data_IF_519916062667
#
_entry.id   IF_519916062667
#
_cell.length_a   1.000
_cell.length_b   1.000
_cell.length_c   1.000
_cell.angle_alpha   90.00
_cell.angle_beta   90.00
_cell.angle_gamma   90.00
#
_symmetry.space_group_name_H-M   'P 1'
#
loop_
_entity.id
_entity.type
_entity.pdbx_description
1 polymer ?
#
# COMPACT_ATOMS: atom_id res chain seq x y z
N UNK A 1 15.44 25.58 0.07
CA UNK A 1 14.33 25.19 -1.09
C UNK A 1 13.43 24.47 -0.96
N UNK A 2 12.36 23.70 -0.23
CA UNK A 2 11.97 22.49 0.14
C UNK A 2 11.60 21.64 -1.58
N UNK A 3 12.03 20.71 -1.20
CA UNK A 3 11.66 19.87 -2.62
C UNK A 3 9.95 19.47 -2.49
N UNK A 4 10.08 19.99 -3.94
CA UNK A 4 8.01 20.35 -3.66
C UNK A 4 7.45 19.15 -3.80
N UNK A 5 8.32 17.92 -4.14
CA UNK A 5 7.34 16.86 -4.19
C UNK A 5 7.53 15.73 -2.58
N UNK A 6 6.79 15.41 -2.40
CA UNK A 6 6.13 14.19 -0.79
C UNK A 6 5.88 13.27 -1.34
N UNK A 7 6.26 11.45 -0.33
CA UNK A 7 5.84 11.04 -0.63
C UNK A 7 4.34 10.69 0.30
N UNK A 8 3.46 10.46 -0.78
CA UNK A 8 1.91 9.86 0.11
C UNK A 8 1.72 8.90 -0.45
N UNK A 9 0.36 8.30 0.80
CA UNK A 9 -0.51 6.89 0.60
C UNK A 9 -1.54 7.24 0.32
N UNK A 10 -2.27 6.79 -0.19
CA UNK A 10 -3.81 6.86 -0.93
C UNK A 10 -4.26 5.28 0.07
N UNK A 11 -5.41 5.23 0.94
CA UNK A 11 -5.39 4.41 1.92
C UNK A 11 -6.95 4.68 1.95
N UNK A 12 -7.22 3.06 2.48
CA UNK A 12 -8.95 2.79 2.95
C UNK A 12 -8.39 2.93 4.66
N UNK A 13 -9.51 3.83 5.31
CA UNK A 13 -9.56 3.93 6.43
C UNK A 13 -10.69 2.71 7.04
N UNK A 14 -10.48 2.12 8.28
CA UNK A 14 -11.70 1.45 8.96
C UNK A 14 -13.02 2.19 9.79
N UNK A 15 -13.72 1.76 9.79
CA UNK A 15 -15.10 2.30 10.38
C UNK A 15 -14.38 2.79 11.73
N UNK A 16 -14.94 3.62 12.66
CA UNK A 16 -14.31 4.39 13.72
C UNK A 16 -14.22 3.16 14.93
N UNK A 17 -15.54 2.27 14.51
CA UNK A 17 -15.28 0.99 15.81
C UNK A 17 -14.07 0.53 15.60
N UNK A 18 -14.03 -0.42 14.35
CA UNK A 18 -12.60 -1.37 13.97
C UNK A 18 -11.39 -0.57 13.96
N UNK A 19 -11.39 1.00 14.21
CA UNK A 19 -10.25 1.78 14.13
C UNK A 19 -9.55 1.62 15.61
N UNK A 20 -10.86 1.94 16.65
CA UNK A 20 -10.55 1.29 17.46
C UNK A 20 -10.22 0.33 18.24
N UNK A 21 -10.52 -0.65 18.04
CA UNK A 21 -10.26 -2.48 18.18
C UNK A 21 -8.72 -2.30 17.77
N UNK A 22 -7.79 -1.90 16.72
CA UNK A 22 -6.67 -2.08 15.61
C UNK A 22 -6.00 -1.03 16.85
N UNK A 23 -6.13 0.02 17.59
CA UNK A 23 -5.49 1.09 18.26
C UNK A 23 -5.72 0.00 19.91
N UNK A 24 -6.40 -0.41 20.13
CA UNK A 24 -6.65 -1.41 21.49
C UNK A 24 -5.15 -2.35 21.29
N UNK A 25 -5.23 -3.24 20.19
CA UNK A 25 -4.63 -4.40 19.68
C UNK A 25 -2.86 -3.60 19.63
N UNK A 26 -2.79 -2.55 18.87
CA UNK A 26 -1.25 -1.98 18.91
C UNK A 26 -0.90 -1.61 19.77
N UNK A 27 -1.67 -0.51 20.83
CA UNK A 27 -1.39 -1.07 22.12
C UNK A 27 -1.26 -2.14 23.24
N UNK A 28 -2.03 -3.08 23.10
CA UNK A 28 -0.98 -4.55 23.67
C UNK A 28 -0.16 -4.70 22.87
N UNK A 29 0.05 -4.47 21.50
CA UNK A 29 1.17 -5.04 20.97
C UNK A 29 2.89 -4.16 21.48
N UNK A 30 2.46 -2.96 21.42
CA UNK A 30 3.43 -1.90 21.98
C UNK A 30 4.33 -2.72 23.27
N UNK A 31 3.21 -2.39 24.19
CA UNK A 31 3.43 -3.09 25.64
C UNK A 31 4.07 -4.39 25.91
N UNK A 32 4.23 -5.16 25.07
CA UNK A 32 5.33 -6.72 24.99
C UNK A 32 6.09 -6.38 23.79
N UNK A 33 6.43 -5.53 23.05
CA UNK A 33 7.43 -5.32 22.00
C UNK A 33 8.38 -4.21 22.26
N UNK A 34 7.75 -3.09 22.97
CA UNK A 34 8.97 -1.90 23.20
C UNK A 34 9.95 -2.53 24.00
N UNK A 35 9.38 -2.82 25.38
CA UNK A 35 10.13 -3.92 25.87
C UNK A 35 11.77 -4.31 25.57
N UNK A 36 11.14 -4.95 24.89
CA UNK A 36 12.26 -5.86 24.03
C UNK A 36 13.00 -4.92 22.37
N UNK A 37 13.03 -3.24 22.57
CA UNK A 37 13.72 -2.73 21.77
C UNK A 37 13.12 -2.38 20.65
N UNK A 38 11.80 -2.58 20.26
CA UNK A 38 11.09 -2.54 19.04
C UNK A 38 10.29 -0.86 19.06
N UNK A 39 10.88 -0.21 17.98
CA UNK A 39 9.86 1.34 17.87
C UNK A 39 8.66 1.33 17.98
N UNK A 40 7.95 1.77 18.70
CA UNK A 40 6.14 1.52 18.26
C UNK A 40 6.19 3.29 18.01
N UNK A 41 5.85 3.23 16.32
CA UNK A 41 5.88 4.25 15.60
C UNK A 41 4.47 4.44 15.91
N UNK A 42 3.73 6.07 16.10
CA UNK A 42 2.49 6.28 15.85
C UNK A 42 1.96 5.75 14.45
N UNK A 43 0.86 4.36 14.01
CA UNK A 43 0.41 4.48 12.67
C UNK A 43 -1.03 4.77 13.13
N UNK A 44 -1.52 4.70 12.13
CA UNK A 44 -3.54 4.53 11.86
C UNK A 44 -3.41 2.84 11.04
N UNK A 45 -4.96 2.33 11.93
CA UNK A 45 -4.95 0.66 11.13
C UNK A 45 -5.13 1.11 9.44
N UNK A 46 -4.94 1.12 8.32
CA UNK A 46 -5.00 1.34 6.94
C UNK A 46 -5.16 0.33 5.97
N UNK A 47 -5.84 0.16 4.89
CA UNK A 47 -5.15 -0.72 3.91
C UNK A 47 -4.65 -0.07 2.85
N UNK A 48 -3.73 0.29 2.45
CA UNK A 48 -2.68 1.07 1.40
C UNK A 48 -3.22 0.37 0.42
N UNK A 49 -3.74 1.24 -0.68
CA UNK A 49 -4.24 1.45 -2.27
C UNK A 49 -2.85 1.55 -2.99
N UNK A 50 -2.16 2.58 -2.93
CA UNK A 50 -1.20 3.32 -3.55
C UNK A 50 -0.72 4.43 -2.93
N UNK A 51 1.17 3.89 -3.50
CA UNK A 51 2.15 5.38 -2.51
C UNK A 51 2.72 5.68 -3.75
N UNK A 52 2.88 6.53 -3.16
CA UNK A 52 3.65 8.12 -4.60
C UNK A 52 4.35 9.12 -4.26
N UNK A 53 5.13 9.32 -4.98
CA UNK A 53 5.94 11.13 -4.68
C UNK A 53 5.00 11.59 -5.60
N UNK A 54 4.37 13.28 -4.56
CA UNK A 54 3.46 13.78 -5.44
C UNK A 54 3.78 15.48 -5.10
N UNK A 55 3.50 16.44 -6.16
CA UNK A 55 3.38 17.25 -6.10
C UNK A 55 2.41 17.99 -5.32
N UNK A 56 2.89 18.88 -4.32
CA UNK A 56 2.15 19.21 -3.09
C UNK A 56 1.22 20.64 -4.06
N UNK A 57 1.07 21.16 -4.78
CA UNK A 57 0.54 21.91 -5.68
C UNK A 57 -0.71 20.91 -6.49
N UNK A 58 -0.38 19.72 -6.88
CA UNK A 58 -1.40 18.71 -7.34
C UNK A 58 -2.38 18.32 -6.23
N UNK A 59 -2.30 18.61 -5.01
CA UNK A 59 -3.28 18.04 -4.36
C UNK A 59 -4.81 18.09 -4.01
N UNK A 60 -4.63 19.83 -4.26
CA UNK A 60 -6.14 19.97 -4.41
C UNK A 60 -6.82 18.89 -5.65
N UNK A 61 -6.43 18.69 -6.80
CA UNK A 61 -6.48 17.77 -7.55
C UNK A 61 -6.67 16.08 -7.34
N UNK A 62 -5.67 16.21 -6.77
CA UNK A 62 -5.76 14.57 -6.28
C UNK A 62 -7.13 14.21 -4.96
N UNK A 63 -6.87 15.50 -4.08
CA UNK A 63 -8.13 15.38 -2.99
C UNK A 63 -9.64 15.02 -3.73
N UNK A 64 -9.48 16.03 -4.60
CA UNK A 64 -10.89 16.41 -5.68
C UNK A 64 -11.18 15.28 -6.51
N UNK A 65 -10.41 14.43 -7.21
CA UNK A 65 -10.55 13.22 -7.54
C UNK A 65 -10.59 12.34 -6.83
N UNK A 66 -10.28 12.12 -5.51
CA UNK A 66 -9.98 11.12 -3.95
C UNK A 66 -11.62 11.13 -3.73
N UNK A 67 -12.30 12.34 -3.49
CA UNK A 67 -13.70 12.76 -3.15
C UNK A 67 -14.63 11.76 -4.13
N UNK A 68 -14.66 12.49 -5.67
CA UNK A 68 -15.19 11.64 -6.27
C UNK A 68 -15.60 10.42 -6.73
N UNK A 69 -14.34 9.59 -6.39
CA UNK A 69 -14.40 8.26 -6.07
C UNK A 69 -14.71 7.46 -4.86
N UNK A 70 -14.41 7.98 -3.96
CA UNK A 70 -15.05 7.91 -2.82
C UNK A 70 -16.30 7.66 -2.77
N UNK A 71 -17.24 8.83 -3.58
CA UNK A 71 -18.57 9.10 -3.84
C UNK A 71 -19.40 8.40 -4.05
N UNK A 72 -18.28 7.56 -5.19
CA UNK A 72 -18.83 6.96 -6.36
C UNK A 72 -18.68 5.22 -5.91
N UNK A 73 -17.88 4.92 -4.71
CA UNK A 73 -17.34 3.83 -4.54
C UNK A 73 -18.26 2.87 -3.13
N UNK A 74 -19.08 2.40 -3.45
CA UNK A 74 -19.46 1.30 -2.69
C UNK A 74 -18.66 1.00 -1.42
N UNK A 75 -19.66 0.72 0.19
CA UNK A 75 -18.81 0.48 1.18
C UNK A 75 -18.54 -0.94 0.98
N UNK A 76 -17.05 -1.23 1.24
CA UNK A 76 -16.14 -2.91 0.91
C UNK A 76 -16.38 -3.10 2.49
N UNK A 77 -16.87 -4.65 2.18
CA UNK A 77 -16.08 -5.49 3.71
C UNK A 77 -14.85 -5.96 3.31
N UNK A 78 -14.11 -5.66 4.29
CA UNK A 78 -12.93 -6.51 4.47
C UNK A 78 -12.22 -7.67 5.61
N UNK A 79 -12.38 -9.04 5.22
CA UNK A 79 -12.43 -9.83 5.92
C UNK A 79 -10.52 -10.43 6.01
N UNK A 80 -10.23 -10.49 7.28
CA UNK A 80 -8.67 -10.26 7.37
C UNK A 80 -8.65 -12.02 7.78
N UNK A 81 -7.19 -12.51 7.79
CA UNK A 81 -7.08 -13.87 7.92
C UNK A 81 -6.63 -13.26 9.54
N UNK A 82 -6.70 -14.78 9.72
CA UNK A 82 -6.37 -14.89 11.69
C UNK A 82 -4.75 -14.67 11.74
N UNK A 83 -3.59 -14.46 10.49
CA UNK A 83 -2.68 -14.48 10.41
C UNK A 83 -2.08 -12.97 10.24
N UNK A 84 -1.07 -13.12 11.60
CA UNK A 84 -0.29 -11.79 11.61
C UNK A 84 1.36 -12.06 11.04
N UNK A 85 1.55 -11.39 10.15
CA UNK A 85 2.79 -11.26 9.47
C UNK A 85 4.03 -9.85 9.79
N UNK A 86 5.49 -10.83 10.08
CA UNK A 86 5.86 -9.58 9.94
C UNK A 86 6.79 -8.80 8.55
N UNK A 87 6.62 -8.03 8.08
CA UNK A 87 7.24 -7.62 7.08
C UNK A 87 8.49 -6.56 6.70
N UNK A 88 8.99 -6.85 5.80
CA UNK A 88 9.95 -5.49 5.07
C UNK A 88 10.93 -5.59 6.89
N UNK A 89 12.38 -4.76 6.18
CA UNK A 89 13.59 -4.78 6.73
C UNK A 89 13.24 -4.09 8.11
N UNK A 90 12.57 -3.06 8.07
CA UNK A 90 11.90 -2.14 9.51
C UNK A 90 10.74 -3.01 10.30
N UNK A 91 10.48 -4.28 9.69
CA UNK A 91 9.53 -5.47 11.00
C UNK A 91 8.15 -4.62 10.82
N UNK A 92 7.30 -4.57 9.79
CA UNK A 92 6.09 -4.16 10.34
C UNK A 92 5.45 -5.57 10.47
N UNK A 93 4.21 -5.35 11.39
CA UNK A 93 3.38 -6.11 11.25
C UNK A 93 1.90 -6.13 10.76
N UNK A 94 1.68 -6.93 9.96
CA UNK A 94 0.72 -6.48 8.73
C UNK A 94 -0.22 -7.80 8.97
N UNK A 95 -1.39 -7.39 8.60
CA UNK A 95 -2.74 -8.48 8.98
C UNK A 95 -3.43 -8.78 7.24
N UNK A 96 -3.05 -9.88 7.16
CA UNK A 96 -3.59 -10.43 5.65
C UNK A 96 -4.97 -10.34 5.47
N UNK A 97 -5.48 -9.93 4.46
CA UNK A 97 -7.23 -9.82 3.67
C UNK A 97 -6.55 -11.34 3.10
N UNK A 98 -7.91 -11.61 3.52
CA UNK A 98 -8.55 -13.16 3.16
C UNK A 98 -8.94 -12.76 1.62
N UNK A 99 -8.09 -13.58 0.65
CA UNK A 99 -8.08 -13.16 -0.45
C UNK A 99 -9.00 -14.28 -1.54
N UNK A 100 -9.14 -15.49 -0.41
CA UNK A 100 -9.89 -16.36 -1.18
C UNK A 100 -9.87 -17.51 0.03
N UNK A 101 -11.46 -18.08 0.51
CA UNK A 101 -12.02 -18.81 0.57
C UNK A 101 -12.86 -19.56 0.45
N UNK A 102 -13.52 -20.56 0.46
CA UNK A 102 -14.28 -21.42 -0.99
C UNK A 102 -16.06 -20.41 -0.39
N UNK A 103 -16.21 -19.20 -0.15
CA UNK A 103 -17.68 -18.51 -0.12
C UNK A 103 -17.32 -17.48 -0.67
N UNK A 104 -18.65 -17.08 -1.98
CA UNK A 104 -18.49 -16.55 -2.90
C UNK A 104 -18.90 -14.90 -2.59
N UNK A 105 -19.07 -14.89 -1.25
CA UNK A 105 -18.99 -12.95 -0.53
C UNK A 105 -17.83 -12.99 -0.30
N UNK A 106 -16.64 -13.52 -0.10
CA UNK A 106 -15.11 -13.03 0.65
C UNK A 106 -14.40 -12.56 -1.17
N UNK A 107 -15.10 -13.60 -1.84
CA UNK A 107 -14.44 -13.23 -3.28
C UNK A 107 -14.92 -11.79 -3.93
N UNK A 108 -16.26 -11.59 -3.46
CA UNK A 108 -16.91 -10.43 -4.66
C UNK A 108 -16.16 -8.95 -3.57
N UNK A 109 -15.74 -9.22 -2.50
CA UNK A 109 -15.42 -8.45 -1.07
C UNK A 109 -13.63 -8.13 -1.87
N UNK A 110 -12.96 -9.54 -1.93
CA UNK A 110 -11.96 -9.15 -2.61
C UNK A 110 -11.36 -7.94 -4.30
N UNK A 111 -11.84 -8.99 -4.96
CA UNK A 111 -12.28 -8.06 -6.01
C UNK A 111 -12.67 -6.74 -6.32
N UNK A 112 -13.73 -6.22 -4.96
CA UNK A 112 -13.73 -4.97 -5.36
C UNK A 112 -13.13 -4.01 -5.06
N UNK A 113 -11.64 -4.70 -3.94
CA UNK A 113 -10.49 -4.05 -3.37
C UNK A 113 -9.65 -3.85 -4.48
N UNK A 114 -9.73 -4.93 -5.35
CA UNK A 114 -8.55 -4.77 -6.59
C UNK A 114 -8.94 -4.09 -7.37
N UNK A 115 -10.55 -3.60 -7.97
CA UNK A 115 -10.67 -2.99 -8.63
C UNK A 115 -10.83 -1.35 -8.61
N UNK A 116 -10.79 -1.59 -6.63
CA UNK A 116 -10.55 -0.12 -6.53
C UNK A 116 -8.90 -0.14 -6.74
N UNK A 117 -8.24 -0.27 -6.16
CA UNK A 117 -6.60 -0.50 -6.52
C UNK A 117 -6.46 0.35 -8.09
N UNK A 118 -6.71 -0.82 -8.67
CA UNK A 118 -6.87 -0.39 -10.36
C UNK A 118 -7.05 0.54 -10.56
N UNK A 119 -8.22 1.40 -10.06
CA UNK A 119 -8.50 2.79 -10.55
C UNK A 119 -8.08 3.61 -9.80
N UNK A 120 -7.61 3.52 -9.15
CA UNK A 120 -6.81 4.08 -7.87
C UNK A 120 -5.24 4.66 -8.74
N UNK A 121 -4.71 3.82 -8.77
CA UNK A 121 -3.65 3.67 -9.41
C UNK A 121 -3.59 4.28 -11.06
N UNK A 122 -4.23 3.84 -11.89
CA UNK A 122 -4.65 4.76 -13.02
C UNK A 122 -5.07 5.80 -12.96
N UNK A 123 -5.74 6.66 -12.31
CA UNK A 123 -5.94 7.86 -11.97
C UNK A 123 -5.26 8.52 -11.46
N UNK A 124 -3.92 8.35 -10.43
CA UNK A 124 -3.16 8.74 -9.99
C UNK A 124 -1.88 8.62 -10.92
N UNK A 125 -1.54 7.95 -11.31
CA UNK A 125 0.15 7.24 -12.10
C UNK A 125 0.25 9.03 -12.83
N UNK A 126 -0.65 9.40 -13.59
CA UNK A 126 0.19 11.02 -13.92
C UNK A 126 0.84 11.83 -13.00
N UNK A 127 0.50 11.94 -11.57
CA UNK A 127 0.50 12.43 -10.88
C UNK A 127 2.05 12.08 -9.77
N UNK A 128 2.53 11.20 -9.88
CA UNK A 128 3.74 10.51 -9.67
C UNK A 128 4.99 10.43 -10.24
N UNK A 129 5.72 10.90 -9.37
CA UNK A 129 7.48 10.52 -9.54
C UNK A 129 7.79 9.35 -9.58
N UNK A 130 8.57 8.70 -10.83
CA UNK A 130 8.70 7.43 -10.92
C UNK A 130 10.31 8.13 -11.21
N UNK A 131 11.52 6.67 -10.66
CA UNK A 131 10.91 5.87 -9.88
C UNK A 131 10.71 6.55 -8.47
N UNK A 132 10.09 5.92 -7.25
CA UNK A 132 10.41 6.57 -6.01
C UNK A 132 11.60 6.42 -5.78
N UNK A 133 12.03 7.49 -5.06
CA UNK A 133 13.69 7.22 -4.46
C UNK A 133 14.28 6.25 -4.01
N UNK A 134 13.35 4.95 -3.30
CA UNK A 134 13.57 3.64 -2.43
C UNK A 134 13.48 2.77 -3.77
N UNK A 135 12.61 2.65 -4.78
CA UNK A 135 12.91 1.93 -5.72
C UNK A 135 14.01 2.29 -6.73
N UNK A 136 14.23 3.11 -7.22
CA UNK A 136 15.65 3.15 -7.99
C UNK A 136 16.91 2.70 -6.92
N UNK A 137 16.96 2.80 -6.03
CA UNK A 137 17.87 1.78 -5.47
C UNK A 137 17.64 0.26 -5.52
N UNK A 138 16.25 -0.27 -5.22
CA UNK A 138 16.51 -1.46 -5.76
C UNK A 138 16.57 -1.69 -7.65
N UNK A 139 16.47 -0.80 -8.13
CA UNK A 139 16.98 -1.35 -10.02
C UNK A 139 18.27 -1.01 -9.86
N UNK A 140 18.82 -0.43 -9.12
CA UNK A 140 20.62 -0.05 -9.46
C UNK A 140 20.91 -1.39 -8.66
N UNK A 141 20.17 -2.16 -7.20
CA UNK A 141 21.39 -3.50 -7.23
C UNK A 141 20.71 -4.47 -8.17
N UNK A 142 19.52 -4.56 -8.68
CA UNK A 142 19.00 -5.43 -9.49
C UNK A 142 20.01 -5.68 -11.29
N UNK A 143 20.31 -4.43 -11.21
CA UNK A 143 20.60 -3.81 -12.65
C UNK A 143 21.69 -5.14 -13.22
N UNK A 144 23.06 -5.53 -12.26
CA UNK A 144 23.58 -6.89 -13.36
C UNK A 144 22.53 -8.08 -13.32
N UNK A 145 22.01 -7.99 -12.85
CA UNK A 145 20.92 -9.30 -13.01
C UNK A 145 19.55 -9.05 -14.45
N UNK A 146 19.15 -8.05 -14.29
CA UNK A 146 18.53 -6.95 -15.76
C UNK A 146 19.31 -7.10 -16.75
N UNK A 147 20.51 -6.95 -16.43
CA UNK A 147 21.74 -6.78 -18.17
C UNK A 147 22.01 -8.37 -18.08
N UNK A 148 21.94 -9.30 -17.62
CA UNK A 148 21.77 -11.02 -17.50
C UNK A 148 20.32 -11.01 -17.78
N UNK A 149 19.55 -10.77 -18.39
CA UNK A 149 18.78 -11.41 -18.42
C UNK A 149 17.26 -11.89 -17.56
N UNK A 150 17.87 -12.18 -16.80
CA UNK A 150 17.25 -12.35 -15.59
C UNK A 150 15.68 -12.29 -15.53
N UNK A 151 14.73 -13.01 -15.95
CA UNK A 151 13.32 -13.16 -15.71
C UNK A 151 12.66 -12.73 -14.65
N UNK A 152 12.90 -12.74 -13.70
CA UNK A 152 12.59 -12.23 -12.17
C UNK A 152 13.01 -10.99 -12.00
N UNK A 153 14.07 -10.53 -12.05
CA UNK A 153 14.79 -9.06 -12.01
C UNK A 153 13.98 -8.14 -13.41
N UNK A 154 13.58 -8.23 -14.66
CA UNK A 154 13.09 -7.74 -15.72
C UNK A 154 11.42 -7.64 -15.12
N UNK A 155 11.12 -8.52 -14.38
CA UNK A 155 9.75 -8.40 -14.31
C UNK A 155 9.55 -7.45 -12.99
N UNK A 156 9.97 -7.67 -12.15
CA UNK A 156 10.13 -6.44 -10.73
C UNK A 156 10.36 -4.96 -11.25
N UNK A 157 11.62 -5.06 -12.09
CA UNK A 157 12.23 -3.78 -13.23
C UNK A 157 10.79 -3.07 -13.67
N UNK A 158 9.97 -4.02 -14.53
CA UNK A 158 9.12 -3.30 -15.38
C UNK A 158 7.73 -3.10 -13.87
N UNK A 159 7.94 -3.61 -13.03
CA UNK A 159 6.38 -3.37 -11.85
C UNK A 159 7.25 -1.57 -11.30
N UNK A 160 8.60 -1.35 -11.09
CA UNK A 160 8.75 -0.61 -10.21
C UNK A 160 8.53 0.82 -11.45
N UNK A 161 9.55 0.63 -12.22
CA UNK A 161 8.88 1.28 -13.68
C UNK A 161 7.46 1.98 -13.62
N UNK A 162 6.55 1.01 -13.97
CA UNK A 162 5.40 0.72 -14.21
C UNK A 162 4.52 1.11 -13.10
N UNK A 163 4.68 0.69 -11.63
CA UNK A 163 4.08 1.01 -10.36
C UNK A 163 5.02 1.89 -9.20
N UNK A 164 6.39 2.31 -9.42
CA UNK A 164 7.42 2.60 -8.30
C UNK A 164 7.70 2.25 -7.38
N UNK A 165 6.37 0.73 -7.44
CA UNK A 165 7.34 -0.58 -6.21
C UNK A 165 7.01 -1.44 -7.46
N UNK A 166 7.53 -2.67 -6.21
CA UNK A 166 7.84 -3.85 -6.76
C UNK A 166 6.59 -5.13 -6.37
N UNK A 167 6.08 -5.91 -6.57
CA UNK A 167 5.20 -7.26 -6.12
C UNK A 167 3.78 -6.41 -6.45
N UNK A 168 3.71 -5.78 -7.29
CA UNK A 168 2.11 -5.75 -7.97
C UNK A 168 1.35 -6.52 -8.76
N UNK A 169 0.62 -7.32 -8.88
CA UNK A 169 -0.15 -8.43 -9.48
C UNK A 169 -0.22 -8.09 -10.90
N UNK A 170 0.78 -8.48 -11.65
CA UNK A 170 0.42 -8.00 -13.15
C UNK A 170 -0.66 -8.36 -14.04
N UNK A 171 -1.70 -7.85 -14.63
CA UNK A 171 -2.60 -8.19 -14.95
C UNK A 171 -2.11 -8.76 -16.56
#
# INVERSE_FOLDING_TARGET
>A
MTDPYVEYAIAILPSSEVAQQFTDINTKLAKQLVPQGLEHKHNKCHVTLYHGVYNFLDLPKISAKLADIAYNTKNITLNFKNEIIVTGPNRWIDINIKRFDENDKVKKDYEAICDLHNKIVDTFNEYHKRPLERASNTLETLKPKIEAQDENALKIAKQIEKYGVSGVKEI
#
